data_IF_171980359873
#
_entry.id   IF_171980359873
#
_cell.length_a   1.000
_cell.length_b   1.000
_cell.length_c   1.000
_cell.angle_alpha   90.00
_cell.angle_beta   90.00
_cell.angle_gamma   90.00
#
_symmetry.space_group_name_H-M   'P 1'
#
loop_
_entity.id
_entity.type
_entity.pdbx_description
1 polymer ?
#
# COMPACT_ATOMS: atom_id res chain seq x y z
N UNK A 1 0.15 -14.38 -10.47
CA UNK A 1 1.11 -13.40 -10.38
C UNK A 1 1.51 -11.75 -9.93
N UNK A 2 2.56 -11.63 -9.16
CA UNK A 2 3.03 -10.82 -7.97
C UNK A 2 3.05 -9.38 -9.02
N UNK A 3 2.08 -8.23 -8.71
CA UNK A 3 2.24 -6.67 -9.80
C UNK A 3 2.79 -6.39 -9.16
N UNK A 4 3.58 -5.60 -9.52
CA UNK A 4 4.64 -4.26 -8.59
C UNK A 4 4.24 -3.09 -9.36
N UNK A 5 4.32 -1.65 -9.12
CA UNK A 5 4.37 -0.59 -9.65
C UNK A 5 5.56 -0.32 -8.69
N UNK A 6 5.68 1.12 -9.70
CA UNK A 6 6.82 2.07 -9.29
C UNK A 6 6.29 3.26 -8.72
N UNK A 7 6.32 3.45 -8.16
CA UNK A 7 5.68 4.99 -7.12
C UNK A 7 6.32 5.84 -6.94
N UNK A 8 6.87 7.19 -7.44
CA UNK A 8 7.48 8.12 -6.84
C UNK A 8 6.95 8.67 -5.53
N UNK A 9 7.75 8.40 -4.18
CA UNK A 9 7.71 9.05 -3.04
C UNK A 9 8.52 10.28 -2.43
N UNK A 10 8.04 10.93 -2.33
CA UNK A 10 9.24 12.25 -1.99
C UNK A 10 9.85 12.55 -3.22
N UNK A 11 11.53 12.16 -2.85
CA UNK A 11 12.36 12.13 -3.88
C UNK A 11 13.06 10.77 -4.53
N UNK A 12 12.40 9.92 -3.91
CA UNK A 12 12.53 8.82 -4.55
C UNK A 12 11.61 7.82 -5.33
N UNK A 13 11.76 6.63 -6.15
CA UNK A 13 11.07 5.44 -6.89
C UNK A 13 11.07 4.44 -5.39
N UNK A 14 9.60 4.42 -5.37
CA UNK A 14 9.93 2.90 -4.41
C UNK A 14 9.02 2.28 -5.39
N UNK A 15 9.49 0.65 -5.24
CA UNK A 15 8.81 -0.37 -6.04
C UNK A 15 7.61 -0.59 -4.51
N UNK A 16 6.50 -0.79 -5.23
CA UNK A 16 5.14 -1.43 -4.39
C UNK A 16 4.55 -2.44 -5.06
N UNK A 17 4.46 -3.69 -4.05
CA UNK A 17 3.17 -4.69 -4.22
C UNK A 17 1.90 -4.34 -4.32
N UNK A 18 1.31 -4.25 -5.56
CA UNK A 18 -0.18 -4.00 -5.84
C UNK A 18 -1.18 -5.29 -4.66
N UNK A 19 -1.61 -4.62 -3.54
CA UNK A 19 -2.44 -5.74 -2.42
C UNK A 19 -3.46 -5.26 -2.39
N UNK A 20 -4.64 -6.02 -2.74
CA UNK A 20 -6.26 -5.64 -2.22
C UNK A 20 -6.49 -6.09 -1.21
N UNK A 21 -5.37 -7.25 -0.47
CA UNK A 21 -5.89 -7.81 0.87
C UNK A 21 -5.42 -6.91 2.03
N UNK A 22 -4.60 -5.52 1.62
CA UNK A 22 -4.36 -4.44 2.46
C UNK A 22 -5.17 -2.92 2.38
N UNK A 23 -5.67 -2.92 3.59
CA UNK A 23 -5.94 -1.50 3.51
C UNK A 23 -5.97 -0.82 2.72
N UNK A 24 -4.18 -0.83 3.61
CA UNK A 24 -3.31 0.77 3.79
C UNK A 24 -2.16 0.46 3.21
N UNK A 25 -1.29 1.80 2.43
CA UNK A 25 0.05 1.37 1.78
C UNK A 25 0.73 1.23 2.67
N UNK A 26 2.35 0.47 2.97
CA UNK A 26 2.76 0.40 3.71
C UNK A 26 4.45 0.45 3.25
N UNK A 27 5.44 1.08 3.51
CA UNK A 27 6.74 0.59 3.51
C UNK A 27 7.65 0.32 4.70
N UNK A 28 8.88 -0.17 4.72
CA UNK A 28 9.58 -0.59 5.11
C UNK A 28 10.23 0.14 6.09
N UNK A 29 10.91 -0.07 7.14
CA UNK A 29 11.85 1.33 7.64
C UNK A 29 13.40 1.44 7.29
N UNK A 30 13.67 0.20 6.25
CA UNK A 30 14.48 0.45 5.50
C UNK A 30 14.71 0.93 4.36
N UNK A 31 13.48 0.81 3.52
CA UNK A 31 13.27 1.49 2.41
C UNK A 31 12.72 3.02 2.80
N UNK A 32 12.32 3.50 3.97
CA UNK A 32 12.39 4.93 4.61
C UNK A 32 13.66 5.32 4.27
N UNK A 33 14.70 4.69 5.32
CA UNK A 33 15.84 4.98 5.18
C UNK A 33 16.24 4.90 4.01
N UNK A 34 16.16 4.36 3.07
CA UNK A 34 16.85 4.72 1.50
C UNK A 34 15.99 5.55 0.84
N UNK A 35 14.99 6.12 1.11
CA UNK A 35 13.99 6.89 0.17
C UNK A 35 14.57 8.12 0.79
N UNK A 36 14.52 8.54 2.04
CA UNK A 36 14.98 9.84 2.90
C UNK A 36 16.53 9.39 3.58
N UNK A 37 17.59 9.68 2.76
CA UNK A 37 18.97 9.36 3.52
C UNK A 37 19.23 10.19 4.70
N UNK A 38 19.00 11.33 4.11
CA UNK A 38 19.36 12.67 4.37
C UNK A 38 18.70 13.33 5.65
N UNK A 39 17.44 13.44 5.82
CA UNK A 39 15.70 14.08 6.38
C UNK A 39 14.91 13.24 5.90
N UNK A 40 14.61 13.09 6.88
CA UNK A 40 13.48 11.70 7.34
C UNK A 40 11.96 12.85 7.41
N UNK A 41 11.19 12.11 6.79
CA UNK A 41 9.55 12.77 7.28
C UNK A 41 9.28 12.82 8.10
N UNK A 42 8.48 13.75 8.72
CA UNK A 42 7.89 13.55 10.57
C UNK A 42 6.97 11.94 10.55
N UNK A 43 7.43 11.06 11.24
CA UNK A 43 6.87 10.17 11.50
C UNK A 43 5.39 10.25 13.16
N UNK A 44 4.18 10.11 12.60
CA UNK A 44 3.13 10.13 13.70
C UNK A 44 2.51 9.00 14.08
N UNK A 45 2.48 8.70 15.27
CA UNK A 45 1.60 7.52 16.07
C UNK A 45 1.01 6.92 15.40
N UNK A 46 0.26 6.20 15.48
CA UNK A 46 -1.09 5.31 14.96
C UNK A 46 -2.18 5.10 15.96
N UNK A 47 -3.05 5.73 15.96
CA UNK A 47 -4.42 5.13 17.15
C UNK A 47 -5.23 3.94 17.10
N UNK A 48 -4.69 2.84 15.90
CA UNK A 48 -5.09 1.88 15.98
C UNK A 48 -4.11 0.67 15.88
N UNK A 49 -4.20 -0.61 15.95
CA UNK A 49 -3.12 -1.85 15.58
C UNK A 49 -3.64 -2.33 14.33
N UNK A 50 -2.52 -2.40 13.25
CA UNK A 50 -3.01 -3.45 12.16
C UNK A 50 -2.31 -4.97 12.93
N UNK A 51 -3.31 -5.78 12.30
CA UNK A 51 -2.84 -7.23 11.68
C UNK A 51 -2.44 -7.48 10.72
N UNK A 52 -1.73 -9.29 10.34
CA UNK A 52 -1.62 -9.51 9.37
C UNK A 52 -3.08 -10.17 9.09
N UNK A 53 -3.28 -11.10 7.86
CA UNK A 53 -4.30 -12.05 7.43
C UNK A 53 -4.47 -13.29 8.52
N UNK A 54 -3.48 -13.56 9.34
CA UNK A 54 -3.29 -14.61 10.66
C UNK A 54 -3.43 -13.86 11.82
N UNK A 55 -4.17 -12.70 11.85
CA UNK A 55 -4.25 -11.71 12.83
C UNK A 55 -3.33 -11.75 13.55
N UNK A 56 -2.12 -11.76 13.25
CA UNK A 56 -0.51 -11.45 13.63
C UNK A 56 -0.39 -10.08 13.92
N UNK A 57 -0.02 -9.19 14.95
CA UNK A 57 0.31 -7.70 15.38
C UNK A 57 1.02 -7.66 14.17
N UNK A 58 1.29 -6.30 13.31
CA UNK A 58 2.46 -5.90 12.42
C UNK A 58 2.86 -4.67 13.27
N UNK A 59 4.42 -4.96 13.80
CA UNK A 59 4.71 -3.87 14.26
C UNK A 59 5.28 -2.37 13.39
N UNK A 60 4.58 -1.10 13.41
CA UNK A 60 4.13 -0.14 12.64
C UNK A 60 4.65 1.11 13.38
N UNK A 61 6.28 1.52 13.15
CA UNK A 61 6.78 2.43 13.70
C UNK A 61 5.94 4.01 13.83
N UNK A 62 4.98 4.07 13.09
CA UNK A 62 4.14 5.03 12.36
C UNK A 62 3.41 5.32 10.90
N UNK A 63 3.00 6.76 10.81
CA UNK A 63 2.19 7.11 9.88
C UNK A 63 3.02 8.10 9.49
N UNK A 64 3.02 8.68 8.40
CA UNK A 64 3.36 10.18 7.65
C UNK A 64 3.02 10.30 6.65
N UNK A 65 2.97 11.40 6.07
CA UNK A 65 2.04 12.10 4.73
C UNK A 65 3.26 12.54 4.03
N UNK A 66 3.24 11.51 2.60
CA UNK A 66 4.24 11.72 1.65
C UNK A 66 3.71 12.25 0.37
N UNK A 67 4.54 13.33 -0.58
CA UNK A 67 3.92 13.66 -1.70
C UNK A 67 3.76 12.16 -2.81
N UNK A 68 3.07 11.90 -3.29
CA UNK A 68 2.89 10.96 -3.91
C UNK A 68 3.08 11.58 -5.17
N UNK A 69 3.47 10.77 -6.71
CA UNK A 69 3.46 10.93 -8.25
C UNK A 69 3.67 9.50 -8.51
N UNK A 70 2.48 9.60 -9.86
CA UNK A 70 2.09 8.78 -10.63
C UNK A 70 1.40 8.89 -11.98
N UNK A 71 1.89 8.61 -13.10
CA UNK A 71 1.41 9.10 -13.97
C UNK A 71 0.78 10.82 -13.85
N UNK A 72 -0.52 10.99 -14.09
CA UNK A 72 -0.53 12.26 -14.07
C UNK A 72 -1.26 12.57 -12.46
N UNK A 73 -0.84 11.88 -11.52
CA UNK A 73 -1.66 12.29 -10.00
C UNK A 73 -0.20 12.48 -8.98
N UNK A 74 -0.58 13.94 -8.26
CA UNK A 74 0.15 14.48 -7.71
C UNK A 74 -0.97 15.03 -6.28
N UNK A 75 -0.37 14.06 -5.37
CA UNK A 75 -0.69 14.42 -3.90
C UNK A 75 -0.04 14.37 -2.90
N UNK A 76 -0.60 14.52 -1.86
CA UNK A 76 -0.18 13.93 -0.30
C UNK A 76 -0.55 12.90 -0.01
N UNK A 77 -0.24 11.49 0.25
CA UNK A 77 -1.40 10.62 0.65
C UNK A 77 -0.71 9.52 1.88
N UNK A 78 -1.27 9.22 2.89
CA UNK A 78 -0.94 8.47 3.72
C UNK A 78 0.10 7.47 3.56
N UNK A 79 1.01 6.68 4.28
CA UNK A 79 1.92 6.09 4.33
C UNK A 79 1.93 5.34 5.65
N UNK A 80 2.06 4.32 5.60
CA UNK A 80 2.41 3.69 7.09
C UNK A 80 3.90 2.80 6.95
N UNK A 81 4.59 2.72 7.94
CA UNK A 81 5.82 2.68 8.18
C UNK A 81 6.64 1.44 9.19
N UNK A 82 6.26 0.05 8.49
CA UNK A 82 6.75 -1.39 8.89
C UNK A 82 8.40 -1.48 9.48
N UNK A 83 8.02 -1.80 10.90
CA UNK A 83 8.99 -2.19 11.42
C UNK A 83 9.98 -3.35 10.56
N UNK A 84 11.57 -3.31 10.49
CA UNK A 84 12.30 -3.73 9.59
C UNK A 84 12.44 -3.96 7.98
N UNK A 85 12.49 -5.21 7.57
CA UNK A 85 12.93 -5.48 6.00
C UNK A 85 11.37 -5.82 5.75
N UNK A 86 10.50 -5.54 5.65
CA UNK A 86 9.00 -6.04 5.56
C UNK A 86 9.07 -5.67 3.70
N UNK A 87 8.29 -6.30 3.03
CA UNK A 87 7.37 -5.99 1.54
C UNK A 87 6.97 -4.75 1.82
N UNK A 88 6.96 -3.79 0.71
CA UNK A 88 6.14 -2.29 0.31
C UNK A 88 5.16 -3.15 -0.49
N UNK A 89 3.96 -2.39 0.14
CA UNK A 89 2.40 -2.69 -0.40
C UNK A 89 1.46 -1.60 -0.86
N UNK A 90 1.18 -1.47 -2.04
CA UNK A 90 0.28 -0.56 -2.37
C UNK A 90 -0.88 -1.02 -1.93
N UNK A 91 -1.64 -0.64 -0.81
CA UNK A 91 -2.90 -1.53 0.05
C UNK A 91 -4.14 -0.56 -1.14
N UNK A 92 -5.49 -0.70 -0.61
CA UNK A 92 -6.56 -0.25 -1.55
C UNK A 92 -7.16 1.37 -1.33
N UNK A 93 -6.81 1.90 -0.07
CA UNK A 93 -6.69 3.37 0.28
C UNK A 93 -5.77 4.24 -1.27
N UNK A 94 -4.90 3.61 -1.70
CA UNK A 94 -4.27 4.46 -2.95
C UNK A 94 -4.70 4.02 -4.40
N UNK A 95 -5.65 2.66 -4.42
CA UNK A 95 -6.14 2.51 -5.73
C UNK A 95 -6.77 3.60 -6.05
N UNK A 96 -7.98 3.93 -5.53
CA UNK A 96 -8.97 5.06 -6.47
C UNK A 96 -7.62 6.67 -6.63
N UNK A 97 -6.98 7.00 -5.55
CA UNK A 97 -6.24 8.39 -6.08
C UNK A 97 -5.26 7.86 -7.04
N UNK A 98 -5.08 6.92 -7.34
CA UNK A 98 -3.78 6.48 -8.14
C UNK A 98 -4.68 6.01 -9.44
N UNK A 99 -6.01 6.16 -9.55
CA UNK A 99 -7.07 5.33 -10.62
C UNK A 99 -6.49 4.03 -11.41
N UNK A 100 -5.99 3.38 -10.09
CA UNK A 100 -5.92 1.59 -10.16
C UNK A 100 -7.31 1.23 -9.70
N UNK A 101 -7.67 0.51 -11.47
CA UNK A 101 -9.25 -0.12 -11.38
C UNK A 101 -8.47 -1.49 -10.83
N UNK A 102 -9.31 -2.13 -9.76
CA UNK A 102 -9.44 -3.83 -9.50
C UNK A 102 -11.05 -3.83 -10.57
N UNK A 103 -10.28 -4.67 -11.72
CA UNK A 103 -10.93 -5.09 -12.68
C UNK A 103 -11.10 -6.73 -12.39
N UNK A 104 -12.62 -7.42 -12.00
CA UNK A 104 -12.36 -8.60 -11.70
C UNK A 104 -12.14 -9.33 -12.99
N UNK A 105 -11.36 -9.65 -13.22
CA UNK A 105 -11.47 -10.87 -14.32
C UNK A 105 -11.44 -12.30 -14.13
N UNK A 106 -12.81 -12.63 -14.44
CA UNK A 106 -13.41 -13.87 -14.09
C UNK A 106 -12.69 -15.10 -15.48
N UNK A 107 -12.23 -15.58 -15.10
CA UNK A 107 -12.10 -17.18 -16.10
C UNK A 107 -12.43 -18.04 -15.09
N UNK A 108 -14.22 -18.43 -15.39
CA UNK A 108 -14.36 -19.96 -15.48
C UNK A 108 -14.38 -20.76 -16.82
N UNK A 109 -13.69 -21.99 -16.79
CA UNK A 109 -14.22 -22.89 -17.54
C UNK A 109 -15.19 -23.50 -16.83
N UNK A 110 -16.49 -23.10 -17.18
CA UNK A 110 -17.70 -23.73 -16.55
C UNK A 110 -18.58 -22.38 -16.55
N UNK A 111 -19.59 -22.07 -17.45
CA UNK A 111 -20.68 -21.29 -17.76
C UNK A 111 -21.79 -21.32 -16.52
N UNK A 112 -21.47 -20.54 -15.24
CA UNK A 112 -22.84 -20.25 -14.21
C UNK A 112 -22.45 -18.78 -13.73
N UNK A 113 -22.90 -17.80 -14.46
CA UNK A 113 -23.07 -16.60 -13.96
C UNK A 113 -24.15 -15.77 -12.29
N UNK A 114 -23.32 -15.79 -11.52
CA UNK A 114 -23.62 -15.24 -10.41
C UNK A 114 -22.44 -14.44 -9.77
N UNK A 115 -23.18 -13.00 -9.35
CA UNK A 115 -22.63 -11.63 -9.29
C UNK A 115 -22.39 -11.67 -8.11
N UNK A 116 -21.45 -10.98 -7.01
CA UNK A 116 -20.71 -10.22 -6.14
C UNK A 116 -21.07 -11.14 -4.54
N UNK A 117 -20.04 -10.74 -3.65
CA UNK A 117 -19.58 -10.60 -2.82
C UNK A 117 -18.34 -9.39 -2.53
N UNK A 118 -18.67 -7.92 -2.34
CA UNK A 118 -18.17 -7.42 -1.78
C UNK A 118 -18.17 -7.74 -0.08
N UNK A 119 -17.04 -8.02 0.52
CA UNK A 119 -17.42 -7.75 1.95
C UNK A 119 -16.14 -7.22 2.75
N UNK A 120 -16.25 -6.52 3.65
CA UNK A 120 -16.04 -5.86 4.50
C UNK A 120 -15.86 -6.31 5.37
N UNK A 121 -15.57 -7.79 6.16
CA UNK A 121 -15.31 -8.10 7.74
C UNK A 121 -14.28 -7.50 8.86
#
# INVERSE_FOLDING_TARGET
MKRNVSIQLGEGECIMELDSGSDYSIISSDELDRLWPNKKPKIFPLTFQLCDYQKSPIRIRGQNYVNVRYANFKSKLRLLIAEGSRANLLGMEWFEPLGIKSVGVYRTEIDIEFVLIFRWQ
#
